data_IF_898657249908
#
_entry.id   IF_898657249908
#
_cell.length_a   1.000
_cell.length_b   1.000
_cell.length_c   1.000
_cell.angle_alpha   90.00
_cell.angle_beta   90.00
_cell.angle_gamma   90.00
#
_symmetry.space_group_name_H-M   'P 1'
#
loop_
_entity.id
_entity.type
_entity.pdbx_description
1 polymer ?
#
# COMPACT_ATOMS: atom_id res chain seq x y z
N UNK A 1 -23.92 4.35 -29.49
CA UNK A 1 -23.05 4.21 -28.16
C UNK A 1 -23.35 5.05 -27.35
N UNK A 2 -23.12 4.43 -26.23
CA UNK A 2 -23.69 5.49 -24.59
C UNK A 2 -22.60 5.94 -24.31
N UNK A 3 -22.35 7.59 -24.16
CA UNK A 3 -21.46 8.41 -23.51
C UNK A 3 -21.19 7.91 -22.40
N UNK A 4 -22.23 7.73 -21.78
CA UNK A 4 -21.96 7.01 -19.83
C UNK A 4 -20.84 5.82 -19.99
N UNK A 5 -21.24 4.81 -21.23
CA UNK A 5 -20.36 3.50 -21.43
C UNK A 5 -18.75 3.91 -21.68
N UNK A 6 -18.56 5.01 -22.68
CA UNK A 6 -17.93 5.23 -22.92
C UNK A 6 -16.68 5.80 -21.87
N UNK A 7 -17.23 6.67 -21.13
CA UNK A 7 -17.17 7.09 -19.27
C UNK A 7 -16.34 6.59 -18.54
N UNK A 8 -17.54 5.45 -18.60
CA UNK A 8 -16.84 3.73 -17.52
C UNK A 8 -15.87 3.31 -17.84
N UNK A 9 -15.40 3.02 -19.34
CA UNK A 9 -14.01 2.60 -19.81
C UNK A 9 -12.98 3.38 -19.89
N UNK A 10 -13.12 4.44 -19.92
CA UNK A 10 -12.01 5.34 -19.35
C UNK A 10 -11.05 5.27 -18.38
N UNK A 11 -12.62 5.09 -17.28
CA UNK A 11 -12.36 5.10 -16.00
C UNK A 11 -11.43 3.80 -15.19
N UNK A 12 -12.35 2.64 -16.01
CA UNK A 12 -11.84 0.92 -16.19
C UNK A 12 -10.19 1.36 -16.18
N UNK A 13 -10.36 1.92 -17.27
CA UNK A 13 -8.40 1.26 -18.18
C UNK A 13 -7.61 2.56 -17.24
N UNK A 14 -7.80 3.83 -16.51
CA UNK A 14 -6.94 4.57 -16.39
C UNK A 14 -6.82 3.53 -14.53
N UNK A 15 -7.59 3.05 -14.21
CA UNK A 15 -7.42 2.07 -12.87
C UNK A 15 -7.16 1.07 -13.02
N UNK A 16 -6.85 0.72 -13.84
CA UNK A 16 -6.34 -0.69 -14.66
C UNK A 16 -4.60 -0.88 -14.68
N UNK A 17 -4.29 0.81 -15.35
CA UNK A 17 -3.16 0.47 -15.57
C UNK A 17 -2.08 0.85 -14.09
N UNK A 18 -3.11 1.47 -13.45
CA UNK A 18 -2.33 1.79 -12.13
C UNK A 18 -2.31 0.50 -10.93
N UNK A 19 -3.27 0.09 -10.90
CA UNK A 19 -2.91 -1.12 -10.40
C UNK A 19 -2.57 -2.81 -10.63
N UNK A 20 -2.17 -2.57 -11.94
CA UNK A 20 -1.91 -3.70 -13.25
C UNK A 20 -0.03 -3.38 -12.66
N UNK A 21 0.35 -2.40 -12.82
CA UNK A 21 1.65 -1.99 -12.38
C UNK A 21 2.23 -1.86 -11.02
N UNK A 22 1.45 -1.66 -10.08
CA UNK A 22 1.52 -1.58 -8.69
C UNK A 22 0.95 -3.00 -7.84
N UNK A 23 -0.04 -3.39 -7.88
CA UNK A 23 -0.21 -4.65 -7.40
C UNK A 23 -0.78 -6.28 -7.33
N UNK A 24 -0.39 -6.48 -9.56
CA UNK A 24 -1.11 -7.54 -9.99
C UNK A 24 0.04 -7.99 -10.94
N UNK A 25 1.11 -7.46 -11.67
CA UNK A 25 2.02 -7.69 -12.78
C UNK A 25 3.01 -7.28 -12.73
N UNK A 26 3.31 -5.74 -12.07
CA UNK A 26 4.72 -5.16 -11.78
C UNK A 26 5.49 -5.70 -10.41
N UNK A 27 5.46 -4.16 -9.80
CA UNK A 27 6.24 -4.19 -8.38
C UNK A 27 6.01 -4.94 -7.29
N UNK A 28 4.67 -5.77 -7.53
CA UNK A 28 3.96 -6.63 -6.63
C UNK A 28 3.89 -6.05 -5.22
N UNK A 29 3.72 -4.96 -5.08
CA UNK A 29 3.54 -3.87 -3.62
C UNK A 29 2.85 -4.96 -2.62
N UNK A 30 1.71 -5.58 -3.02
CA UNK A 30 1.04 -6.36 -2.63
C UNK A 30 1.70 -6.98 -1.00
N UNK A 31 3.03 -7.74 -1.70
CA UNK A 31 3.89 -8.70 -1.21
C UNK A 31 5.31 -8.05 -0.41
N UNK A 32 5.89 -6.81 -1.56
CA UNK A 32 7.00 -6.21 -0.66
C UNK A 32 6.45 -5.22 0.92
N UNK A 33 5.43 -4.40 0.63
CA UNK A 33 5.23 -3.64 1.89
C UNK A 33 4.89 -4.58 2.94
N UNK A 34 4.16 -5.43 3.11
CA UNK A 34 4.03 -6.28 4.14
C UNK A 34 5.26 -6.67 4.84
N UNK A 35 6.09 -7.33 3.77
CA UNK A 35 7.45 -8.00 4.32
C UNK A 35 8.58 -6.75 4.71
N UNK A 36 8.43 -5.29 4.39
CA UNK A 36 9.36 -4.16 4.55
C UNK A 36 8.74 -3.96 6.02
N UNK A 37 7.69 -4.11 6.58
CA UNK A 37 6.90 -3.92 7.60
C UNK A 37 6.84 -4.49 8.39
N UNK A 38 7.07 -5.84 8.49
CA UNK A 38 7.90 -6.82 9.28
C UNK A 38 9.28 -6.51 9.55
N UNK A 39 9.96 -6.55 8.48
CA UNK A 39 11.53 -6.36 8.93
C UNK A 39 11.78 -4.72 9.62
N UNK A 40 10.94 -3.93 9.38
CA UNK A 40 10.96 -2.55 10.14
C UNK A 40 10.50 -3.19 11.76
N UNK A 41 9.23 -3.65 11.72
CA UNK A 41 8.87 -4.67 13.01
C UNK A 41 9.91 -5.17 13.97
N UNK A 42 10.78 -5.98 12.58
CA UNK A 42 11.85 -6.69 13.71
C UNK A 42 12.90 -5.84 14.27
N UNK A 43 13.43 -4.82 13.24
CA UNK A 43 13.76 -3.79 13.81
C UNK A 43 13.94 -2.93 15.03
N UNK A 44 12.61 -2.90 15.23
CA UNK A 44 12.14 -2.29 16.25
C UNK A 44 12.50 -2.91 17.36
N UNK A 45 11.86 -4.35 17.33
CA UNK A 45 12.26 -5.55 18.41
C UNK A 45 13.58 -5.55 18.94
N UNK A 46 14.78 -5.52 17.80
CA UNK A 46 16.22 -5.70 18.19
C UNK A 46 16.52 -4.74 18.88
N UNK A 47 16.39 -3.03 18.88
CA UNK A 47 16.51 -2.43 19.17
C UNK A 47 15.68 -1.97 20.55
N UNK A 48 15.11 -2.59 20.64
CA UNK A 48 13.62 -2.47 22.31
C UNK A 48 14.50 -2.19 23.23
N UNK A 49 14.60 -1.34 23.90
CA UNK A 49 15.43 -1.17 25.50
C UNK A 49 16.30 0.39 25.23
N UNK A 50 17.63 -0.62 24.17
CA UNK A 50 18.68 0.46 24.07
C UNK A 50 18.68 0.68 22.80
N UNK A 51 19.16 2.06 22.47
CA UNK A 51 19.47 2.97 20.74
C UNK A 51 20.77 2.51 20.74
N UNK A 52 21.05 1.92 19.54
CA UNK A 52 22.56 2.24 18.97
C UNK A 52 23.04 3.53 19.63
N UNK A 53 24.67 3.57 19.76
CA UNK A 53 25.34 5.38 20.45
C UNK A 53 25.04 6.24 18.79
N UNK A 54 25.12 5.95 17.50
CA UNK A 54 24.96 6.66 16.45
C UNK A 54 23.57 6.47 16.44
N UNK A 55 22.75 6.66 16.86
CA UNK A 55 21.49 7.13 17.17
C UNK A 55 20.93 8.29 18.19
N UNK A 56 21.35 7.33 19.64
CA UNK A 56 21.20 8.30 20.66
C UNK A 56 22.12 9.83 20.58
N UNK A 57 23.09 9.27 20.05
CA UNK A 57 24.27 10.56 19.89
C UNK A 57 23.88 11.86 18.74
N UNK A 58 23.75 11.39 17.68
CA UNK A 58 23.06 12.31 16.68
C UNK A 58 21.51 12.55 15.75
N UNK A 59 20.38 11.36 16.41
CA UNK A 59 18.80 11.35 15.83
C UNK A 59 18.24 12.09 17.47
N UNK A 60 18.35 11.17 18.63
CA UNK A 60 17.38 11.12 19.38
C UNK A 60 17.37 12.47 20.24
N UNK A 61 18.56 13.40 20.07
CA UNK A 61 18.16 14.69 20.71
C UNK A 61 17.41 15.62 20.04
N UNK A 62 17.38 15.15 18.40
CA UNK A 62 16.49 16.07 17.39
C UNK A 62 15.08 15.67 17.45
N UNK A 63 15.19 14.54 17.49
CA UNK A 63 13.62 13.40 17.21
C UNK A 63 12.35 12.95 18.25
N UNK A 64 13.35 13.22 19.76
CA UNK A 64 13.49 12.96 20.78
C UNK A 64 11.99 11.93 21.17
N UNK A 65 12.76 10.53 20.29
CA UNK A 65 12.44 9.52 20.35
C UNK A 65 13.49 8.38 20.50
N UNK A 66 13.19 6.67 20.38
CA UNK A 66 14.32 5.84 20.74
C UNK A 66 13.95 5.11 19.29
N UNK A 67 15.17 4.57 18.53
CA UNK A 67 15.03 4.00 17.39
C UNK A 67 13.90 2.89 17.36
N UNK A 68 13.47 2.17 18.56
CA UNK A 68 12.68 1.53 18.03
C UNK A 68 10.96 2.22 17.70
N UNK A 69 10.93 3.27 18.74
CA UNK A 69 9.29 4.19 18.31
C UNK A 69 9.47 4.23 16.80
N UNK A 70 11.15 4.78 16.42
CA UNK A 70 11.05 5.35 14.90
C UNK A 70 10.43 4.32 14.00
N UNK A 71 11.09 2.83 14.27
CA UNK A 71 11.17 1.62 13.13
C UNK A 71 9.65 1.29 13.51
N UNK A 72 9.02 1.48 14.68
CA UNK A 72 7.14 0.90 15.00
C UNK A 72 6.19 2.22 13.89
N UNK A 73 7.14 3.27 14.04
CA UNK A 73 6.06 4.49 13.09
C UNK A 73 6.33 4.00 11.81
N UNK A 74 7.62 4.01 11.27
CA UNK A 74 7.76 3.65 9.70
C UNK A 74 6.93 2.40 9.89
N UNK A 75 6.57 1.33 10.17
CA UNK A 75 6.25 0.27 9.59
C UNK A 75 4.80 0.10 10.14
N UNK A 76 4.50 1.09 10.97
CA UNK A 76 2.84 1.60 10.82
C UNK A 76 2.14 2.19 9.84
N UNK A 77 3.69 3.31 9.38
CA UNK A 77 3.26 4.35 8.02
C UNK A 77 3.24 3.03 6.45
N UNK A 78 3.86 1.93 6.90
CA UNK A 78 3.85 1.08 5.65
C UNK A 78 2.91 0.18 5.58
N UNK A 79 2.49 -0.11 6.69
CA UNK A 79 0.79 -0.72 6.49
C UNK A 79 -0.34 0.07 6.35
N UNK A 80 -0.35 1.25 6.78
CA UNK A 80 -1.69 2.57 6.23
C UNK A 80 -1.23 2.34 4.61
N UNK A 81 0.03 2.56 3.98
CA UNK A 81 -0.36 2.47 2.73
C UNK A 81 -0.88 0.88 1.92
N UNK A 82 -0.19 -0.16 3.05
CA UNK A 82 -0.89 -1.43 2.38
C UNK A 82 -2.27 -1.40 2.73
N UNK A 83 -2.61 -1.46 3.54
CA UNK A 83 -4.29 -1.40 3.35
C UNK A 83 -4.90 -0.26 2.74
N UNK A 84 -4.28 0.88 2.33
CA UNK A 84 -4.73 1.66 0.78
C UNK A 84 -4.83 0.99 -0.13
N UNK A 85 -3.71 0.10 -0.50
CA UNK A 85 -3.46 -0.73 -1.92
C UNK A 85 -4.45 -1.54 -1.60
N UNK A 86 -4.85 -2.71 -0.67
CA UNK A 86 -5.90 -3.71 -0.29
C UNK A 86 -7.18 -2.90 -0.88
N UNK A 87 -7.24 -1.32 -0.15
CA UNK A 87 -8.71 -1.24 -0.38
C UNK A 87 -8.88 -0.72 -1.91
N UNK A 88 -7.60 -0.11 -2.89
CA UNK A 88 -7.96 0.34 -3.98
C UNK A 88 -7.84 -1.06 -5.12
N UNK A 89 -7.37 -2.09 -4.85
CA UNK A 89 -7.67 -3.85 -5.22
C UNK A 89 -8.98 -4.22 -5.34
N UNK A 90 -9.89 -3.81 -4.17
CA UNK A 90 -10.88 -4.38 -3.92
C UNK A 90 -11.75 -3.42 -4.43
N UNK A 91 -11.50 -2.39 -4.26
CA UNK A 91 -12.47 -1.27 -5.23
C UNK A 91 -12.86 -1.86 -6.96
N UNK A 92 -11.23 -1.52 -7.61
CA UNK A 92 -11.35 -2.65 -8.61
C UNK A 92 -12.27 -3.95 -9.11
N UNK A 93 -11.71 -4.68 -8.06
CA UNK A 93 -12.24 -6.26 -8.38
C UNK A 93 -13.89 -5.61 -8.64
N UNK A 94 -14.46 -4.87 -7.83
CA UNK A 94 -15.98 -4.56 -7.73
C UNK A 94 -16.26 -3.98 -9.28
N UNK A 95 -15.51 -2.68 -9.56
CA UNK A 95 -15.90 -2.46 -10.56
C UNK A 95 -15.74 -3.09 -11.94
N UNK A 96 -14.60 -4.34 -11.96
CA UNK A 96 -14.47 -5.11 -13.18
C UNK A 96 -15.53 -6.53 -13.33
N UNK A 97 -16.45 -6.71 -11.84
CA UNK A 97 -17.42 -7.32 -11.77
C UNK A 97 -18.92 -6.78 -11.97
N UNK A 98 -18.94 -4.95 -12.15
CA UNK A 98 -19.59 -4.56 -12.41
C UNK A 98 -20.01 -4.76 -14.32
N UNK A 99 -19.04 -3.92 -14.78
CA UNK A 99 -18.86 -3.98 -16.04
C UNK A 99 -19.22 -5.68 -16.71
N UNK A 100 -18.57 -6.71 -16.19
CA UNK A 100 -18.94 -7.83 -16.68
C UNK A 100 -20.38 -7.90 -16.60
N UNK A 101 -21.45 -7.81 -15.53
CA UNK A 101 -22.69 -8.17 -15.90
C UNK A 101 -23.80 -6.88 -16.33
N UNK A 102 -23.08 -5.80 -16.60
CA UNK A 102 -24.34 -5.02 -17.31
C UNK A 102 -23.79 -5.20 -18.89
N UNK A 103 -22.37 -6.41 -19.30
CA UNK A 103 -22.23 -6.03 -20.36
C UNK A 103 -23.25 -7.39 -20.70
N UNK A 104 -23.50 -8.33 -19.66
CA UNK A 104 -24.24 -9.89 -19.86
C UNK A 104 -26.05 -9.23 -19.87
N UNK A 105 -26.06 -8.58 -19.35
CA UNK A 105 -27.67 -7.97 -19.14
C UNK A 105 -27.56 -6.97 -20.93
N UNK A 106 -27.05 -6.29 -20.92
CA UNK A 106 -27.60 -5.92 -22.77
C UNK A 106 -27.47 -6.84 -23.79
N UNK A 107 -27.02 -8.20 -23.73
CA UNK A 107 -27.02 -9.27 -24.10
C UNK A 107 -27.86 -10.41 -24.64
#
# INVERSE_FOLDING_TARGET
MNENLQQLRSNEEKFHGIDSQFLTEGLRLVLLLPTFSLLSFFGAWAYKGESPSWWLDNIEPAVGFDLSTAFTLISTTILFGFCGGLYLHRYRVKLTRQVFRWEVAEA
#
